data_IF_449938696479
#
_entry.id   IF_449938696479
#
_cell.length_a   1.000
_cell.length_b   1.000
_cell.length_c   1.000
_cell.angle_alpha   90.00
_cell.angle_beta   90.00
_cell.angle_gamma   90.00
#
_symmetry.space_group_name_H-M   'P 1'
#
loop_
_entity.id
_entity.type
_entity.pdbx_description
1 polymer ?
#
# COMPACT_ATOMS: atom_id res chain seq x y z
N UNK A 1 -47.73 44.52 -14.94
CA UNK A 1 -46.10 44.02 -14.85
C UNK A 1 -46.30 42.41 -14.30
N UNK A 2 -46.32 41.72 -15.29
CA UNK A 2 -46.54 39.82 -15.03
C UNK A 2 -44.85 39.44 -14.93
N UNK A 3 -44.42 38.79 -14.14
CA UNK A 3 -43.48 38.10 -13.55
C UNK A 3 -43.61 37.29 -14.00
N UNK A 4 -43.05 36.40 -15.02
CA UNK A 4 -42.93 35.08 -15.30
C UNK A 4 -41.61 34.02 -14.68
N UNK A 5 -42.15 33.72 -13.63
CA UNK A 5 -41.29 32.71 -12.98
C UNK A 5 -41.00 31.66 -13.70
N UNK A 6 -39.85 31.38 -14.22
CA UNK A 6 -39.23 30.50 -14.90
C UNK A 6 -38.70 29.45 -14.20
N UNK A 7 -39.25 28.57 -13.99
CA UNK A 7 -38.67 27.15 -13.80
C UNK A 7 -37.88 26.32 -14.00
N UNK A 8 -36.67 26.16 -14.31
CA UNK A 8 -35.47 25.87 -14.91
C UNK A 8 -35.54 24.33 -14.32
N UNK A 9 -36.59 23.19 -14.72
CA UNK A 9 -36.17 21.79 -14.49
C UNK A 9 -35.16 21.21 -15.20
N UNK A 10 -34.26 21.37 -14.69
CA UNK A 10 -32.95 20.66 -14.99
C UNK A 10 -33.05 18.86 -14.79
N UNK A 11 -33.43 18.42 -15.95
CA UNK A 11 -33.44 16.59 -15.77
C UNK A 11 -32.14 16.14 -15.79
N UNK A 12 -31.51 16.26 -14.32
CA UNK A 12 -30.41 15.00 -13.87
C UNK A 12 -31.13 13.93 -14.92
N UNK A 13 -30.51 14.08 -16.16
CA UNK A 13 -30.42 12.28 -16.71
C UNK A 13 -29.57 11.56 -15.64
N UNK A 14 -29.54 10.62 -14.53
CA UNK A 14 -28.30 10.07 -13.85
C UNK A 14 -28.39 9.06 -14.78
N UNK A 15 -27.36 9.61 -15.14
CA UNK A 15 -26.01 8.36 -15.41
C UNK A 15 -27.23 6.95 -14.75
N UNK A 16 -27.41 6.00 -15.29
CA UNK A 16 -28.10 4.85 -14.12
C UNK A 16 -26.29 4.32 -13.55
N UNK A 17 -27.03 4.23 -11.84
CA UNK A 17 -25.75 3.55 -11.23
C UNK A 17 -24.70 2.19 -12.20
N UNK A 18 -23.77 2.65 -12.23
CA UNK A 18 -23.37 1.69 -13.15
C UNK A 18 -23.43 0.19 -12.47
N UNK A 19 -23.93 -0.71 -12.84
CA UNK A 19 -24.49 -2.36 -11.92
C UNK A 19 -22.79 -2.85 -12.17
N UNK A 20 -22.08 -2.85 -11.24
CA UNK A 20 -21.20 -3.91 -11.47
C UNK A 20 -21.62 -5.41 -10.87
N UNK A 21 -21.46 -6.31 -12.27
CA UNK A 21 -21.74 -8.06 -11.88
C UNK A 21 -21.02 -9.29 -11.17
N UNK A 22 -20.97 -9.05 -10.34
CA UNK A 22 -20.29 -10.23 -9.70
C UNK A 22 -19.77 -11.64 -11.13
N UNK A 23 -18.46 -12.07 -11.38
CA UNK A 23 -18.14 -12.47 -12.74
C UNK A 23 -19.10 -13.79 -12.66
N UNK A 24 -18.96 -14.42 -11.41
CA UNK A 24 -18.98 -15.96 -11.57
C UNK A 24 -19.66 -16.14 -10.31
N UNK A 25 -21.28 -15.14 -10.41
CA UNK A 25 -22.09 -15.33 -9.56
C UNK A 25 -23.02 -16.52 -9.35
N UNK A 26 -22.92 -17.69 -9.77
CA UNK A 26 -23.91 -18.84 -9.73
C UNK A 26 -22.61 -20.03 -9.36
N UNK A 27 -21.31 -19.55 -9.59
CA UNK A 27 -20.16 -20.27 -8.97
C UNK A 27 -19.90 -19.94 -7.82
N UNK A 28 -20.23 -19.04 -7.10
CA UNK A 28 -19.99 -18.32 -5.65
C UNK A 28 -21.01 -18.15 -4.81
N UNK A 29 -22.47 -18.95 -5.19
CA UNK A 29 -23.85 -18.99 -4.66
C UNK A 29 -23.64 -20.23 -4.28
N UNK A 30 -22.63 -21.53 -4.63
CA UNK A 30 -22.46 -22.67 -3.98
C UNK A 30 -21.30 -22.67 -3.42
N UNK A 31 -21.59 -23.61 -2.33
CA UNK A 31 -20.54 -23.98 -0.96
C UNK A 31 -19.27 -24.75 -1.51
N UNK A 32 -19.82 -25.58 -2.36
CA UNK A 32 -18.81 -26.19 -2.72
C UNK A 32 -17.49 -25.46 -3.31
N UNK A 33 -17.80 -24.47 -4.15
CA UNK A 33 -16.72 -23.22 -4.82
C UNK A 33 -15.58 -22.79 -3.57
N UNK A 34 -16.41 -22.64 -2.44
CA UNK A 34 -15.52 -21.53 -1.47
C UNK A 34 -14.62 -23.22 -1.01
N UNK A 35 -14.91 -23.87 -0.46
CA UNK A 35 -14.88 -25.01 0.35
C UNK A 35 -13.00 -25.68 -0.80
N UNK A 36 -13.30 -25.76 -2.24
CA UNK A 36 -12.70 -26.07 -2.98
C UNK A 36 -11.35 -24.80 -2.84
N UNK A 37 -11.59 -23.68 -3.29
CA UNK A 37 -11.07 -22.64 -3.13
C UNK A 37 -10.04 -22.90 -2.03
N UNK A 38 -10.62 -23.00 -0.78
CA UNK A 38 -9.49 -22.98 0.39
C UNK A 38 -8.82 -23.74 0.39
N UNK A 39 -9.38 -25.13 0.38
CA UNK A 39 -8.22 -26.62 -0.07
C UNK A 39 -7.15 -26.53 -0.91
N UNK A 40 -7.63 -25.57 -1.96
CA UNK A 40 -6.52 -25.39 -3.50
C UNK A 40 -5.38 -24.55 -2.31
N UNK A 41 -6.00 -23.37 -1.65
CA UNK A 41 -4.82 -22.46 -1.32
C UNK A 41 -4.25 -22.77 0.29
N UNK A 42 -4.89 -24.06 0.53
CA UNK A 42 -3.75 -24.38 1.43
C UNK A 42 -2.79 -25.48 1.32
N UNK A 43 -3.22 -26.41 -0.11
CA UNK A 43 -2.37 -27.22 -0.77
C UNK A 43 -1.32 -26.66 -1.41
N UNK A 44 -1.87 -25.41 -1.79
CA UNK A 44 -0.32 -24.14 -2.63
C UNK A 44 0.46 -23.50 -1.35
N UNK A 45 0.07 -23.28 -0.50
CA UNK A 45 0.99 -22.95 0.91
C UNK A 45 1.34 -24.57 1.50
N UNK A 46 1.30 -25.29 1.50
CA UNK A 46 2.19 -26.70 1.73
C UNK A 46 3.28 -27.14 1.11
N UNK A 47 2.71 -26.77 -0.35
CA UNK A 47 3.84 -26.64 -1.61
C UNK A 47 5.28 -25.80 -1.36
N UNK A 48 4.58 -25.01 -0.81
CA UNK A 48 5.60 -23.83 -1.05
C UNK A 48 6.24 -23.80 -0.41
N UNK A 49 8.46 -24.00 -1.17
CA UNK A 49 9.33 -24.38 -0.31
C UNK A 49 10.09 -22.67 0.33
N UNK A 50 10.38 -22.06 1.20
CA UNK A 50 11.10 -20.83 1.36
C UNK A 50 12.16 -20.95 0.62
N UNK A 51 12.33 -19.80 -0.22
CA UNK A 51 14.02 -19.58 -1.28
C UNK A 51 15.28 -18.92 0.30
N UNK A 52 15.51 -19.70 0.61
CA UNK A 52 17.21 -19.30 1.46
C UNK A 52 18.57 -18.91 1.25
N UNK A 53 18.28 -18.46 -0.27
CA UNK A 53 19.54 -17.88 -0.89
C UNK A 53 19.52 -16.32 -0.98
N UNK A 54 20.98 -16.11 -0.53
CA UNK A 54 21.13 -14.35 -0.76
C UNK A 54 20.54 -13.67 -1.88
N UNK A 55 19.80 -13.02 -1.14
CA UNK A 55 19.59 -11.88 -2.66
C UNK A 55 20.37 -11.06 -3.18
N UNK A 56 20.67 -11.44 -4.58
CA UNK A 56 21.82 -10.21 -5.70
C UNK A 56 20.55 -9.38 -5.33
N UNK A 57 19.13 -8.92 -5.90
CA UNK A 57 18.51 -7.70 -6.11
C UNK A 57 18.19 -7.64 -4.88
N UNK A 58 17.79 -5.97 -4.36
CA UNK A 58 16.36 -5.86 -3.80
C UNK A 58 15.90 -4.64 -4.49
N UNK A 59 14.19 -4.81 -4.33
CA UNK A 59 13.30 -3.98 -4.83
C UNK A 59 12.50 -3.83 -3.44
N UNK A 60 12.23 -1.97 -3.50
CA UNK A 60 11.40 -1.58 -2.56
C UNK A 60 10.14 -0.94 -3.53
N UNK A 61 8.99 -1.19 -3.34
CA UNK A 61 7.72 -0.53 -3.99
C UNK A 61 6.89 -0.11 -2.57
N UNK A 62 7.36 1.53 -2.52
CA UNK A 62 6.70 2.17 -1.70
C UNK A 62 5.11 3.11 -2.12
N UNK A 63 4.06 2.83 -1.15
CA UNK A 63 2.97 3.70 -1.52
C UNK A 63 2.86 4.14 -0.80
N UNK A 64 3.41 5.93 -0.69
CA UNK A 64 2.73 6.55 0.05
C UNK A 64 1.48 6.54 0.69
N UNK A 65 1.08 7.25 1.78
CA UNK A 65 -0.35 7.14 2.32
C UNK A 65 -1.11 5.71 1.67
N UNK A 66 -0.37 4.35 1.13
CA UNK A 66 -1.45 3.24 1.08
C UNK A 66 -1.25 2.67 2.32
N UNK A 67 -2.59 2.88 3.32
CA UNK A 67 -2.79 1.89 4.05
C UNK A 67 -4.13 0.73 3.92
N UNK A 68 -3.96 -0.08 4.79
CA UNK A 68 -5.18 -1.46 4.33
C UNK A 68 -6.52 -0.70 3.31
N UNK A 69 -6.81 -0.18 3.99
CA UNK A 69 -8.49 0.68 2.97
C UNK A 69 -8.20 1.28 2.05
N UNK A 70 -6.94 1.79 1.76
CA UNK A 70 -6.39 2.08 0.25
C UNK A 70 -6.43 1.24 -0.93
N UNK A 71 -5.82 0.40 0.05
CA UNK A 71 -5.21 -1.21 -1.04
C UNK A 71 -6.67 -2.05 -1.18
N UNK A 72 -7.78 -1.71 -0.15
CA UNK A 72 -9.36 -2.71 -0.30
C UNK A 72 -9.67 -1.46 -1.36
N UNK A 73 -9.79 -0.57 -1.53
CA UNK A 73 -10.25 0.69 -2.67
C UNK A 73 -9.63 0.59 -3.96
N UNK A 74 -8.44 0.49 -3.72
CA UNK A 74 -7.79 0.31 -5.17
C UNK A 74 -7.89 -0.92 -5.67
N UNK A 75 -8.29 -2.19 -5.14
CA UNK A 75 -8.31 -3.39 -5.35
C UNK A 75 -9.73 -3.52 -6.20
N UNK A 76 -10.97 -2.91 -5.39
CA UNK A 76 -12.79 -2.71 -6.34
C UNK A 76 -12.18 -2.09 -6.95
N UNK A 77 -11.58 -0.55 -7.23
CA UNK A 77 -11.57 0.20 -8.19
C UNK A 77 -11.40 -0.44 -9.27
N UNK A 78 -9.87 -1.03 -9.70
CA UNK A 78 -9.25 -2.31 -10.68
C UNK A 78 -10.04 -3.25 -11.10
N UNK A 79 -11.39 -3.98 -10.26
CA UNK A 79 -12.27 -4.67 -10.86
C UNK A 79 -13.49 -3.86 -11.32
N UNK A 80 -13.73 -3.13 -10.94
CA UNK A 80 -14.79 -1.97 -11.88
C UNK A 80 -14.26 -1.24 -13.25
N UNK A 81 -13.24 -0.91 -13.46
CA UNK A 81 -12.32 -0.84 -14.21
C UNK A 81 -12.38 -1.92 -15.78
N UNK A 82 -12.84 -2.85 -15.16
CA UNK A 82 -13.13 -4.25 -15.97
C UNK A 82 -14.62 -4.47 -16.08
N UNK A 83 -15.29 -3.65 -15.79
CA UNK A 83 -16.64 -3.66 -15.48
C UNK A 83 -16.86 -5.25 -14.86
N UNK A 84 -16.49 -5.17 -13.29
CA UNK A 84 -17.17 -6.28 -12.63
C UNK A 84 -17.27 -5.59 -11.06
N UNK A 85 -17.49 -5.99 -9.93
CA UNK A 85 -17.84 -5.95 -8.83
C UNK A 85 -16.57 -5.41 -8.15
N UNK A 86 -15.55 -6.03 -8.32
CA UNK A 86 -14.16 -5.85 -8.43
C UNK A 86 -13.94 -6.34 -6.55
N UNK A 87 -14.56 -6.63 -5.80
CA UNK A 87 -13.75 -7.72 -4.42
C UNK A 87 -13.36 -8.49 -4.65
N UNK A 88 -13.83 -9.67 -5.94
CA UNK A 88 -13.06 -10.55 -6.13
C UNK A 88 -11.76 -10.34 -7.01
N UNK A 89 -11.22 -8.55 -7.70
CA UNK A 89 -10.16 -8.61 -7.96
C UNK A 89 -8.77 -8.72 -7.28
N UNK A 90 -7.85 -9.18 -8.02
CA UNK A 90 -6.51 -9.50 -7.05
C UNK A 90 -5.29 -8.17 -7.52
N UNK A 91 -4.92 -7.31 -6.71
CA UNK A 91 -3.33 -6.69 -6.82
C UNK A 91 -2.82 -7.30 -7.65
N UNK A 92 -1.29 -6.95 -8.35
CA UNK A 92 -0.17 -7.62 -8.43
C UNK A 92 0.68 -8.20 -6.98
N UNK A 93 0.89 -7.19 -5.90
CA UNK A 93 1.56 -7.61 -4.83
C UNK A 93 0.57 -8.18 -3.97
N UNK A 94 -1.05 -8.42 -4.36
CA UNK A 94 -1.26 -9.70 -3.22
C UNK A 94 -0.75 -11.06 -3.56
N UNK A 95 -0.59 -11.46 -4.64
CA UNK A 95 0.01 -12.57 -4.90
C UNK A 95 1.23 -12.89 -4.05
N UNK A 96 2.02 -12.06 -3.60
CA UNK A 96 3.43 -12.22 -2.97
C UNK A 96 2.88 -13.03 -1.70
N UNK A 97 3.76 -13.96 -1.93
CA UNK A 97 3.95 -15.35 -0.82
C UNK A 97 3.86 -15.00 0.60
N UNK A 98 4.15 -14.03 1.16
CA UNK A 98 4.37 -13.11 2.44
C UNK A 98 3.67 -11.94 2.86
N UNK A 99 3.01 -11.46 3.61
CA UNK A 99 2.38 -10.31 4.21
C UNK A 99 3.00 -10.13 5.73
N UNK A 100 2.82 -8.87 6.38
CA UNK A 100 3.55 -8.48 7.58
C UNK A 100 2.78 -6.85 7.84
N UNK A 101 2.16 -7.05 9.37
CA UNK A 101 1.58 -5.64 9.49
C UNK A 101 3.23 -4.93 10.21
N UNK A 102 2.90 -3.52 9.77
CA UNK A 102 4.19 -2.59 10.07
C UNK A 102 3.61 -1.39 11.10
N UNK A 103 4.28 -1.48 12.30
CA UNK A 103 3.86 -0.27 13.25
C UNK A 103 4.14 1.14 12.83
N UNK A 104 3.70 1.62 12.20
CA UNK A 104 4.69 3.01 11.76
C UNK A 104 4.62 4.13 12.92
N UNK A 105 4.28 4.07 13.96
CA UNK A 105 4.54 5.43 14.99
C UNK A 105 5.85 5.52 15.16
N UNK A 106 5.92 7.00 15.34
CA UNK A 106 7.29 7.64 15.19
C UNK A 106 7.90 7.75 16.74
N UNK A 107 8.93 8.39 17.16
CA UNK A 107 9.27 8.33 18.54
C UNK A 107 8.79 9.53 19.35
N UNK A 108 7.98 10.59 18.65
CA UNK A 108 7.31 11.58 19.41
C UNK A 108 6.17 12.15 19.17
N UNK A 109 5.43 10.67 18.04
CA UNK A 109 4.17 10.97 17.52
C UNK A 109 3.42 9.22 16.68
N UNK A 110 2.23 9.58 17.53
CA UNK A 110 1.54 8.45 17.06
C UNK A 110 1.65 8.26 16.01
N UNK A 111 1.49 8.91 14.68
CA UNK A 111 0.74 9.30 13.55
C UNK A 111 2.12 9.83 13.05
N UNK A 112 3.28 9.19 11.99
CA UNK A 112 4.28 9.52 11.77
C UNK A 112 3.89 10.37 10.37
N UNK A 113 4.85 11.11 9.96
CA UNK A 113 5.20 11.66 8.62
C UNK A 113 5.71 10.83 7.61
N UNK A 114 5.75 11.24 6.88
CA UNK A 114 6.73 10.64 5.06
C UNK A 114 8.33 10.41 5.74
N UNK A 115 8.83 11.98 6.57
CA UNK A 115 10.20 11.44 6.66
C UNK A 115 10.36 10.72 7.67
N UNK A 116 9.83 10.81 8.42
CA UNK A 116 10.35 9.89 10.01
C UNK A 116 10.01 8.29 9.45
N UNK A 117 9.03 7.88 8.65
CA UNK A 117 8.94 6.59 8.76
C UNK A 117 9.49 6.29 7.25
N UNK A 118 10.74 7.13 6.26
CA UNK A 118 11.69 6.73 5.25
C UNK A 118 12.33 6.60 6.56
N UNK A 119 12.78 7.31 6.98
CA UNK A 119 14.26 6.73 8.51
C UNK A 119 14.02 5.51 8.90
N UNK A 120 12.81 4.95 9.37
CA UNK A 120 12.64 3.94 9.93
C UNK A 120 12.79 2.70 8.64
N UNK A 121 11.51 2.56 7.75
CA UNK A 121 12.06 1.52 6.57
C UNK A 121 13.31 1.60 5.41
N UNK A 122 14.15 2.85 5.31
CA UNK A 122 14.93 2.87 4.40
C UNK A 122 16.26 2.85 5.37
N UNK A 123 16.25 3.13 6.80
CA UNK A 123 17.54 3.21 7.60
C UNK A 123 17.81 2.56 8.72
N UNK A 124 16.89 1.98 8.97
CA UNK A 124 16.66 0.60 9.97
C UNK A 124 15.94 1.09 11.46
N UNK A 125 15.95 2.75 11.76
CA UNK A 125 16.22 3.26 13.00
C UNK A 125 14.89 4.53 12.87
N UNK A 126 13.84 4.10 13.90
CA UNK A 126 12.78 5.08 13.97
C UNK A 126 13.44 6.52 14.47
N UNK A 127 13.12 7.45 13.93
CA UNK A 127 13.06 9.26 14.14
C UNK A 127 12.02 9.94 14.90
N UNK A 128 12.08 11.24 15.05
CA UNK A 128 11.29 12.33 15.02
C UNK A 128 10.58 12.70 13.73
N UNK A 129 9.33 13.23 13.93
CA UNK A 129 8.29 13.59 13.09
C UNK A 129 8.95 14.95 12.13
N UNK A 130 8.95 15.13 11.02
CA UNK A 130 9.48 15.71 10.59
C UNK A 130 11.36 15.84 10.19
N UNK A 131 11.70 14.90 10.54
CA UNK A 131 13.06 14.23 10.06
C UNK A 131 13.70 13.59 9.40
N UNK A 132 14.74 13.83 8.88
CA UNK A 132 15.20 12.22 7.97
C UNK A 132 16.55 12.05 7.53
N UNK A 133 16.80 10.98 8.02
CA UNK A 133 18.32 10.55 7.91
C UNK A 133 19.07 10.39 9.18
N UNK A 134 18.37 10.73 10.39
CA UNK A 134 18.82 11.32 10.99
C UNK A 134 18.33 10.61 12.78
N UNK A 135 18.55 9.94 13.71
CA UNK A 135 17.68 9.33 15.17
C UNK A 135 17.33 10.58 15.50
N UNK A 136 16.43 9.99 16.56
CA UNK A 136 15.74 11.06 17.49
C UNK A 136 16.29 12.10 18.88
N UNK A 137 17.46 12.21 18.59
CA UNK A 137 18.16 13.09 19.15
C UNK A 137 17.78 14.53 18.55
N UNK A 138 17.74 14.04 17.17
CA UNK A 138 17.48 15.63 16.47
C UNK A 138 15.73 15.60 16.42
N UNK A 139 15.52 16.94 16.41
CA UNK A 139 14.22 17.65 16.63
C UNK A 139 14.39 18.53 14.94
N UNK A 140 13.03 18.55 14.45
CA UNK A 140 12.57 18.88 13.91
C UNK A 140 12.83 20.66 13.48
N UNK A 141 13.22 21.34 12.11
CA UNK A 141 13.37 22.98 12.13
C UNK A 141 14.76 23.15 12.98
N UNK A 142 15.46 22.18 13.61
CA UNK A 142 16.55 22.72 14.24
C UNK A 142 17.74 22.11 13.93
N UNK A 143 18.39 22.81 13.32
CA UNK A 143 20.26 22.25 12.40
C UNK A 143 20.86 21.85 13.15
N UNK A 144 20.87 20.99 12.61
CA UNK A 144 22.10 19.87 13.98
C UNK A 144 23.42 19.98 12.84
N UNK A 145 24.96 19.67 13.68
CA UNK A 145 26.04 19.43 13.00
C UNK A 145 26.58 17.96 13.21
N UNK A 146 25.92 17.70 14.38
CA UNK A 146 26.64 16.27 15.15
C UNK A 146 26.26 15.00 14.25
N UNK A 147 27.50 14.50 13.35
CA UNK A 147 27.83 13.55 12.79
C UNK A 147 27.39 12.38 12.98
N UNK A 148 27.27 12.03 14.57
CA UNK A 148 26.69 10.91 15.54
C UNK A 148 25.41 10.81 15.38
N UNK A 149 24.25 11.54 14.79
CA UNK A 149 22.68 11.35 14.47
C UNK A 149 22.95 10.81 13.23
N UNK A 150 23.66 11.17 12.46
CA UNK A 150 23.19 10.35 10.97
C UNK A 150 23.25 8.71 10.70
N UNK A 151 22.10 8.47 10.56
CA UNK A 151 22.27 6.57 10.06
C UNK A 151 21.91 6.30 8.53
N UNK A 152 23.15 5.89 8.31
CA UNK A 152 23.24 5.53 6.70
C UNK A 152 21.82 4.43 6.27
N UNK A 153 21.29 4.92 4.93
CA UNK A 153 20.04 3.82 4.28
C UNK A 153 20.96 2.60 3.87
N UNK A 154 20.11 1.44 3.86
CA UNK A 154 20.19 0.51 3.17
C UNK A 154 21.02 0.78 1.37
N UNK A 155 20.43 1.71 0.97
CA UNK A 155 20.91 2.58 -0.38
C UNK A 155 22.49 2.66 -0.43
N UNK A 156 22.65 3.41 0.60
CA UNK A 156 24.33 3.65 0.81
C UNK A 156 25.33 2.45 1.25
N UNK A 157 24.33 1.47 1.99
CA UNK A 157 25.06 0.41 2.35
C UNK A 157 25.06 -0.66 0.70
N UNK A 158 24.37 -0.45 -0.09
CA UNK A 158 24.31 -1.11 -1.57
C UNK A 158 25.61 0.08 -2.07
N UNK A 159 25.40 0.95 -2.33
CA UNK A 159 27.12 1.28 -2.83
C UNK A 159 28.02 1.67 -2.28
N UNK A 160 28.19 1.49 -0.90
CA UNK A 160 29.61 1.21 -0.47
C UNK A 160 30.09 -0.31 -0.36
N UNK A 161 29.34 -1.32 -0.90
CA UNK A 161 28.98 -2.72 -1.76
C UNK A 161 29.48 -2.51 -2.88
N UNK A 162 29.61 -1.66 -3.55
CA UNK A 162 29.78 -1.23 -4.99
C UNK A 162 28.65 -1.97 -6.16
N UNK A 163 27.23 -1.76 -5.40
CA UNK A 163 26.20 -2.00 -6.38
C UNK A 163 25.29 -0.72 -6.94
N UNK A 164 25.01 -1.26 -7.85
CA UNK A 164 24.22 -0.05 -7.97
C UNK A 164 22.91 -0.22 -7.72
N UNK A 165 22.53 1.36 -7.49
CA UNK A 165 21.25 2.10 -7.18
C UNK A 165 20.30 2.82 -7.63
N UNK A 166 19.29 3.06 -7.52
CA UNK A 166 18.27 3.99 -7.93
C UNK A 166 16.83 4.31 -7.60
N UNK A 167 16.40 5.60 -7.62
CA UNK A 167 15.12 5.91 -6.92
C UNK A 167 14.27 6.24 -8.17
#
# INVERSE_FOLDING_TARGET
MEYAVFFLLATLTGNACEVFPVPDKAKEANREYWSDLGESEIEKKLRATPNTHRAKKVVLFLGDGMGISTVTAARICKGQFKKFSGEESVLSWERFPHVSLSKTYGLDAQTSDSANSATAYLRGVKANIGTIGVDSSVKAKQCHNDSRAYVDSIMKWAQDAGMWTGI
#
